data_IF_605549998090
#
_entry.id   IF_605549998090
#
_cell.length_a   1.000
_cell.length_b   1.000
_cell.length_c   1.000
_cell.angle_alpha   90.00
_cell.angle_beta   90.00
_cell.angle_gamma   90.00
#
_symmetry.space_group_name_H-M   'P 1'
#
loop_
_entity.id
_entity.type
_entity.pdbx_description
1 polymer ?
#
# COMPACT_ATOMS: atom_id res chain seq x y z
N UNK A 1 -27.17 0.78 -0.52
CA UNK A 1 -26.65 -0.80 -0.05
C UNK A 1 -25.32 -0.96 0.80
N UNK A 2 -24.91 -1.76 1.83
CA UNK A 2 -23.90 -1.82 1.93
C UNK A 2 -22.49 -2.84 0.88
N UNK A 3 -21.61 -2.13 0.39
CA UNK A 3 -21.01 -2.77 -0.34
C UNK A 3 -20.24 -3.85 0.52
N UNK A 4 -20.06 -5.56 -0.17
CA UNK A 4 -19.36 -6.45 0.42
C UNK A 4 -17.80 -6.14 -0.54
N UNK A 5 -17.01 -5.37 1.37
CA UNK A 5 -15.63 -5.85 0.32
C UNK A 5 -15.18 -6.99 1.20
N UNK A 6 -14.06 -7.93 0.62
CA UNK A 6 -13.18 -8.96 0.74
C UNK A 6 -12.08 -8.50 0.12
N UNK A 7 -10.60 -9.43 0.84
CA UNK A 7 -9.26 -9.56 0.30
C UNK A 7 -8.92 -11.11 0.03
N UNK A 8 -8.52 -10.98 -1.06
CA UNK A 8 -8.27 -12.31 -1.32
C UNK A 8 -6.38 -12.32 -1.58
N UNK A 9 -5.84 -13.22 -1.11
CA UNK A 9 -4.23 -13.39 -1.19
C UNK A 9 -3.68 -12.94 -2.11
N UNK A 10 -2.77 -12.16 -2.38
CA UNK A 10 -2.56 -12.28 -3.89
C UNK A 10 -1.79 -13.30 -4.21
N UNK A 11 -1.98 -13.73 -5.87
CA UNK A 11 -1.39 -14.57 -6.12
C UNK A 11 -0.98 -14.71 -7.69
N UNK A 12 -0.35 -15.27 -8.23
CA UNK A 12 0.25 -15.18 -9.77
C UNK A 12 -0.72 -15.01 -10.65
N UNK A 13 -1.87 -15.50 -10.61
CA UNK A 13 -3.04 -15.15 -11.63
C UNK A 13 -3.43 -13.74 -11.61
N UNK A 14 -3.21 -13.09 -10.66
CA UNK A 14 -3.74 -11.67 -10.40
C UNK A 14 -2.04 -10.97 -11.35
N UNK A 15 -1.52 -11.12 -11.76
CA UNK A 15 0.07 -10.43 -11.99
C UNK A 15 -1.10 -9.18 -13.72
N UNK A 16 -1.26 -10.62 -14.57
CA UNK A 16 -2.05 -9.18 -16.07
C UNK A 16 -2.69 -8.28 -15.16
N UNK A 17 -3.28 -8.69 -13.39
CA UNK A 17 -4.54 -7.54 -13.38
C UNK A 17 -3.75 -6.38 -13.05
N UNK A 18 -2.47 -6.79 -12.25
CA UNK A 18 -1.68 -5.12 -11.34
C UNK A 18 -1.15 -5.08 -12.48
N UNK A 19 -0.38 -5.71 -13.67
CA UNK A 19 0.08 -4.45 -14.65
C UNK A 19 -0.60 -3.72 -15.30
N UNK A 20 -1.80 -4.00 -15.60
CA UNK A 20 -3.01 -3.11 -16.24
C UNK A 20 -3.42 -2.28 -15.80
N UNK A 21 -3.39 -2.57 -13.85
CA UNK A 21 -3.62 -1.33 -13.17
C UNK A 21 -2.65 0.00 -12.87
N UNK A 22 -1.37 -0.69 -12.76
CA UNK A 22 -0.23 0.22 -12.73
C UNK A 22 0.49 1.20 -14.00
N UNK A 23 -0.36 0.95 -14.98
CA UNK A 23 -0.05 1.53 -16.26
C UNK A 23 -1.49 2.28 -16.67
N UNK A 24 -2.62 2.19 -15.63
CA UNK A 24 -3.39 3.40 -15.59
C UNK A 24 -3.17 4.94 -15.14
N UNK A 25 -3.43 6.11 -15.70
CA UNK A 25 -3.05 7.24 -15.30
C UNK A 25 -3.31 7.86 -14.08
N UNK A 26 -4.22 7.39 -13.50
CA UNK A 26 -4.67 7.85 -12.12
C UNK A 26 -3.45 6.76 -11.07
N UNK A 27 -3.37 5.64 -11.71
CA UNK A 27 -2.49 5.43 -10.50
C UNK A 27 -0.88 5.06 -10.87
N UNK A 28 -0.50 5.10 -12.23
CA UNK A 28 1.00 5.31 -12.68
C UNK A 28 1.54 7.03 -11.94
N UNK A 29 0.75 8.07 -11.99
CA UNK A 29 0.84 8.91 -11.56
C UNK A 29 2.02 9.14 -10.63
N UNK A 30 1.25 8.35 -9.18
CA UNK A 30 1.69 8.08 -7.83
C UNK A 30 2.61 6.62 -7.47
N UNK A 31 2.54 5.82 -8.20
CA UNK A 31 2.79 4.10 -8.09
C UNK A 31 4.21 4.28 -8.93
N UNK A 32 5.20 4.27 -8.72
CA UNK A 32 6.51 3.48 -9.75
C UNK A 32 6.28 4.59 -10.64
N UNK A 33 6.06 6.17 -10.66
CA UNK A 33 5.66 6.49 -12.04
C UNK A 33 6.31 6.64 -12.97
N UNK A 34 8.38 6.93 -13.02
CA UNK A 34 9.28 6.33 -13.29
C UNK A 34 9.54 4.95 -14.39
N UNK A 35 9.06 4.29 -13.69
CA UNK A 35 8.94 2.67 -14.30
C UNK A 35 7.95 2.18 -15.23
N UNK A 36 8.24 2.09 -16.13
CA UNK A 36 7.52 1.02 -17.29
C UNK A 36 7.29 -0.30 -17.07
N UNK A 37 6.34 -0.75 -16.01
CA UNK A 37 5.75 -2.05 -16.17
C UNK A 37 5.97 -2.82 -17.12
N UNK A 38 6.60 -4.00 -17.05
CA UNK A 38 6.08 -5.43 -18.32
C UNK A 38 5.83 -6.53 -17.35
N UNK A 39 4.94 -7.62 -18.44
CA UNK A 39 5.04 -8.71 -17.32
C UNK A 39 5.99 -9.18 -16.60
N UNK A 40 7.09 -9.23 -17.08
CA UNK A 40 8.77 -9.63 -16.38
C UNK A 40 9.28 -8.87 -15.19
N UNK A 41 8.36 -7.24 -15.16
CA UNK A 41 8.72 -6.86 -13.61
C UNK A 41 8.01 -6.79 -12.99
N UNK A 42 6.68 -6.92 -13.21
CA UNK A 42 5.42 -7.37 -12.10
C UNK A 42 6.10 -8.86 -11.95
N UNK A 43 6.03 -9.81 -12.90
CA UNK A 43 6.77 -11.21 -11.87
C UNK A 43 8.17 -11.07 -10.50
N UNK A 44 9.06 -10.12 -11.45
CA UNK A 44 9.93 -10.16 -10.57
C UNK A 44 9.90 -9.77 -9.35
N UNK A 45 8.67 -8.19 -9.17
CA UNK A 45 8.56 -7.87 -8.34
C UNK A 45 7.21 -8.50 -6.82
N UNK A 46 6.14 -8.92 -7.76
CA UNK A 46 5.70 -9.45 -6.84
C UNK A 46 5.71 -11.11 -6.92
N UNK A 47 6.12 -11.93 -7.28
CA UNK A 47 6.21 -13.38 -7.17
C UNK A 47 7.25 -13.79 -5.89
N UNK A 48 7.27 -12.61 -5.39
CA UNK A 48 8.30 -12.19 -4.06
C UNK A 48 7.29 -12.23 -2.48
N UNK A 49 6.08 -11.35 -2.96
CA UNK A 49 4.77 -10.52 -2.18
C UNK A 49 3.78 -12.49 -2.02
N UNK A 50 4.04 -13.03 -3.57
CA UNK A 50 2.69 -14.17 -3.36
C UNK A 50 3.81 -15.16 -2.32
N UNK A 51 4.90 -15.41 -2.25
CA UNK A 51 5.74 -16.10 -1.44
C UNK A 51 5.41 -15.18 0.04
N UNK A 52 4.99 -14.21 0.61
CA UNK A 52 4.64 -13.44 1.70
C UNK A 52 5.78 -12.77 2.26
N UNK A 53 7.31 -12.22 1.37
CA UNK A 53 8.40 -11.58 1.45
C UNK A 53 8.83 -9.91 0.40
N UNK A 54 8.86 -9.47 0.82
CA UNK A 54 9.77 -8.40 0.17
C UNK A 54 11.37 -8.26 0.66
N UNK A 55 11.86 -8.11 -0.45
CA UNK A 55 13.21 -7.82 -0.54
C UNK A 55 13.89 -6.73 -0.14
N UNK A 56 14.61 -6.91 0.83
CA UNK A 56 15.54 -5.39 1.79
C UNK A 56 16.71 -5.50 0.54
N UNK A 57 17.04 -4.59 -0.25
CA UNK A 57 18.35 -4.70 -0.85
C UNK A 57 19.48 -3.51 0.27
N UNK A 58 20.23 -4.48 0.70
CA UNK A 58 21.87 -3.67 0.96
C UNK A 58 22.82 -3.45 0.16
N UNK A 59 23.92 -2.68 0.51
CA UNK A 59 24.82 -2.71 -0.40
C UNK A 59 25.73 -4.17 -0.90
N UNK A 60 25.59 -4.71 0.02
CA UNK A 60 26.21 -6.29 0.12
C UNK A 60 25.16 -7.33 -0.29
N UNK A 61 23.90 -7.25 0.07
CA UNK A 61 22.98 -8.62 0.26
C UNK A 61 21.67 -7.76 -0.03
N UNK A 62 20.66 -9.41 -0.01
CA UNK A 62 19.55 -8.88 -0.25
C UNK A 62 19.11 -10.23 1.09
N UNK A 63 18.37 -9.08 2.21
CA UNK A 63 17.16 -9.95 2.93
C UNK A 63 15.86 -10.07 2.71
N UNK A 64 15.49 -11.21 2.79
CA UNK A 64 13.62 -11.38 2.60
C UNK A 64 13.16 -11.08 4.06
N UNK A 65 12.28 -10.10 3.78
CA UNK A 65 11.19 -9.50 5.07
C UNK A 65 10.13 -9.92 4.89
N UNK A 66 9.24 -10.60 5.93
CA UNK A 66 7.99 -10.94 6.17
C UNK A 66 7.07 -9.32 5.34
N UNK A 67 5.99 -9.72 4.56
CA UNK A 67 5.11 -9.22 4.06
C UNK A 67 3.89 -9.70 3.43
N UNK A 68 2.51 -9.11 3.70
CA UNK A 68 1.28 -9.48 3.27
C UNK A 68 0.88 -8.78 2.21
N UNK A 69 0.89 -9.14 1.03
CA UNK A 69 -0.10 -8.50 -0.41
C UNK A 69 -1.29 -9.30 -0.52
N UNK A 70 -2.76 -8.33 -0.78
CA UNK A 70 -3.88 -8.95 -1.16
C UNK A 70 -4.00 -7.89 -2.50
N UNK A 71 -5.57 -8.82 -3.01
CA UNK A 71 -6.22 -8.30 -4.16
C UNK A 71 -7.89 -7.58 -3.13
N UNK A 72 -7.52 -6.63 -3.10
CA UNK A 72 -9.19 -5.41 -2.96
C UNK A 72 -10.13 -6.33 -3.59
N UNK A 73 -11.38 -7.26 -3.02
CA UNK A 73 -12.43 -7.34 -3.89
C UNK A 73 -13.70 -6.67 -3.36
N UNK A 74 -14.70 -6.27 -4.49
CA UNK A 74 -15.52 -5.60 -3.81
C UNK A 74 -17.06 -6.22 -4.65
N UNK A 75 -18.15 -6.71 -4.27
CA UNK A 75 -19.00 -7.60 -4.76
C UNK A 75 -18.76 -8.62 -5.79
N UNK A 76 -17.76 -8.91 -5.63
CA UNK A 76 -17.04 -10.18 -6.21
C UNK A 76 -16.50 -9.62 -7.80
N UNK A 77 -15.92 -8.72 -7.15
CA UNK A 77 -15.13 -7.65 -8.99
C UNK A 77 -14.09 -7.59 -7.83
N UNK A 78 -12.77 -7.59 -8.43
CA UNK A 78 -11.63 -7.38 -8.05
C UNK A 78 -10.78 -5.91 -8.76
N UNK A 79 -10.60 -5.28 -7.59
CA UNK A 79 -10.82 -3.06 -8.06
C UNK A 79 -9.32 -3.20 -7.27
N UNK A 80 -8.32 -3.67 -6.79
CA UNK A 80 -7.27 -2.81 -6.17
C UNK A 80 -6.48 -3.94 -5.50
N UNK A 81 -5.55 -3.21 -5.25
CA UNK A 81 -4.43 -4.21 -4.48
C UNK A 81 -4.09 -3.76 -3.13
N UNK A 82 -3.71 -3.98 -2.19
CA UNK A 82 -3.28 -3.43 -0.76
C UNK A 82 -2.20 -4.35 -0.40
N UNK A 83 -0.92 -3.92 0.39
CA UNK A 83 0.27 -4.60 1.09
C UNK A 83 0.29 -3.52 2.68
N UNK A 84 0.78 -4.68 3.41
CA UNK A 84 1.49 -4.60 4.68
C UNK A 84 2.78 -4.87 4.97
N UNK A 85 3.24 -4.67 5.68
CA UNK A 85 4.78 -4.99 6.24
C UNK A 85 5.31 -4.16 7.37
N UNK A 86 6.31 -4.80 8.13
CA UNK A 86 6.67 -3.99 9.33
C UNK A 86 7.43 -2.50 8.57
N UNK A 87 6.98 -1.63 9.70
CA UNK A 87 7.65 -0.27 8.65
C UNK A 87 8.92 0.15 9.05
N UNK A 88 9.06 -0.81 10.39
CA UNK A 88 11.05 -1.04 11.05
C UNK A 88 12.05 -1.78 9.60
N UNK A 89 11.17 -2.57 9.07
CA UNK A 89 12.45 -3.33 8.13
C UNK A 89 12.86 -2.95 7.15
N UNK A 90 12.01 -1.79 6.87
CA UNK A 90 12.65 -1.01 5.41
C UNK A 90 13.24 0.60 5.30
N UNK A 91 14.04 1.12 5.57
CA UNK A 91 14.44 2.46 5.52
C UNK A 91 13.30 3.27 5.05
N UNK A 92 13.29 4.24 5.15
CA UNK A 92 12.04 5.16 4.79
C UNK A 92 12.49 5.78 3.45
N UNK A 93 11.21 5.68 2.36
CA UNK A 93 11.50 6.25 1.29
C UNK A 93 11.84 7.82 0.92
N UNK A 94 10.92 9.04 1.97
CA UNK A 94 11.29 10.01 2.13
C UNK A 94 12.16 10.32 2.92
N UNK A 95 12.36 11.37 3.69
CA UNK A 95 13.48 12.07 4.22
C UNK A 95 12.29 12.44 5.07
N UNK A 96 12.20 11.56 6.35
CA UNK A 96 11.39 11.71 7.46
C UNK A 96 12.08 11.07 8.97
N UNK A 97 11.72 11.56 10.04
CA UNK A 97 12.34 11.37 10.62
C UNK A 97 11.67 10.07 11.64
N UNK A 98 12.28 8.81 11.24
CA UNK A 98 11.39 7.63 11.69
C UNK A 98 11.56 7.21 13.28
N UNK A 99 12.64 7.96 13.93
CA UNK A 99 12.37 7.65 15.64
C UNK A 99 10.94 8.37 16.13
N UNK A 100 10.15 9.09 15.17
CA UNK A 100 8.75 9.51 15.80
C UNK A 100 7.88 8.16 15.52
N UNK A 101 8.18 6.98 14.45
CA UNK A 101 6.60 6.47 14.55
C UNK A 101 7.22 5.16 15.51
N UNK A 102 5.70 4.78 16.38
CA UNK A 102 5.94 3.62 17.19
C UNK A 102 6.77 2.47 16.46
N UNK A 103 7.06 1.68 17.64
CA UNK A 103 7.52 0.66 17.54
C UNK A 103 7.03 -0.46 16.88
N UNK A 104 5.40 -0.66 17.30
CA UNK A 104 4.61 -1.63 16.56
C UNK A 104 4.11 -0.79 15.51
N UNK A 105 4.61 -0.67 14.33
CA UNK A 105 4.08 0.32 13.25
C UNK A 105 4.10 -0.89 12.17
N UNK A 106 2.70 -0.68 11.01
CA UNK A 106 2.70 -1.26 9.95
C UNK A 106 2.83 -0.30 8.67
N UNK A 107 3.71 -0.10 7.74
CA UNK A 107 3.46 0.29 5.86
C UNK A 107 2.53 -0.29 5.54
N UNK A 108 1.29 0.44 5.10
CA UNK A 108 0.43 -0.16 3.81
C UNK A 108 0.85 0.69 2.60
N UNK A 109 0.76 -0.07 1.91
CA UNK A 109 0.65 0.71 0.38
C UNK A 109 -0.42 0.18 -0.64
N UNK A 110 -0.80 0.61 -1.36
CA UNK A 110 -2.80 0.35 -1.80
C UNK A 110 -2.70 1.03 -2.61
N UNK A 111 -3.70 0.70 -3.72
CA UNK A 111 -4.57 1.48 -4.35
C UNK A 111 -5.75 0.71 -5.18
N UNK A 112 -6.41 1.73 -5.67
CA UNK A 112 -7.87 1.05 -6.73
C UNK A 112 -7.35 0.81 -7.89
N UNK A 113 -7.44 0.24 -8.61
CA UNK A 113 -7.20 -0.13 -9.94
C UNK A 113 -8.29 0.01 -10.99
N UNK A 114 -9.63 -0.47 -10.75
CA UNK A 114 -10.87 -0.10 -11.05
C UNK A 114 -11.16 1.55 -11.29
N UNK A 115 -11.46 2.39 -12.25
CA UNK A 115 -11.09 3.20 -11.93
C UNK A 115 -12.87 3.60 -11.74
N UNK A 116 -13.60 2.87 -12.00
CA UNK A 116 -15.28 2.92 -11.91
C UNK A 116 -15.46 3.01 -10.11
N UNK A 117 -14.34 2.69 -9.54
CA UNK A 117 -14.60 2.59 -8.17
C UNK A 117 -13.96 3.62 -7.35
N UNK A 118 -13.25 4.82 -8.19
CA UNK A 118 -12.51 5.65 -7.41
C UNK A 118 -13.32 6.55 -7.30
N UNK A 119 -13.22 7.48 -5.64
CA UNK A 119 -14.37 9.15 -5.67
C UNK A 119 -15.71 8.35 -5.05
N UNK A 120 -15.73 6.89 -5.12
CA UNK A 120 -17.00 6.91 -4.12
C UNK A 120 -17.22 6.50 -2.98
N UNK A 121 -16.10 6.81 -2.02
CA UNK A 121 -15.86 6.29 -0.53
C UNK A 121 -15.50 4.92 -0.88
N UNK A 122 -15.20 3.72 -1.62
CA UNK A 122 -15.06 2.40 -1.72
C UNK A 122 -13.87 2.39 -1.06
N UNK A 123 -12.74 3.46 -1.18
CA UNK A 123 -11.41 3.21 -0.92
C UNK A 123 -11.02 3.30 0.94
N UNK A 124 -12.08 4.44 1.04
CA UNK A 124 -12.19 4.56 2.90
C UNK A 124 -12.95 3.17 3.71
N UNK A 125 -13.66 2.64 2.92
CA UNK A 125 -14.46 1.38 3.76
C UNK A 125 -13.43 0.28 3.49
N UNK A 126 -13.26 -0.37 2.68
CA UNK A 126 -11.47 -1.01 2.26
C UNK A 126 -10.18 -0.59 2.88
N UNK A 127 -9.96 0.54 3.20
CA UNK A 127 -8.91 0.74 4.03
C UNK A 127 -9.38 0.67 5.63
N UNK A 128 -10.51 0.82 5.96
CA UNK A 128 -10.79 0.79 7.23
C UNK A 128 -11.12 -1.13 7.43
N UNK A 129 -11.63 -1.54 6.66
CA UNK A 129 -11.75 -3.18 7.08
C UNK A 129 -10.77 -3.62 6.85
N UNK A 130 -9.93 -3.38 6.14
CA UNK A 130 -8.27 -3.71 6.01
C UNK A 130 -7.36 -3.88 7.08
N UNK A 131 -7.15 -3.01 7.66
CA UNK A 131 -6.68 -2.20 8.82
C UNK A 131 -7.01 -3.20 10.20
N UNK A 132 -8.52 -3.26 10.24
CA UNK A 132 -9.23 -3.91 11.70
C UNK A 132 -8.71 -5.37 11.30
N UNK A 133 -8.83 -5.92 10.56
CA UNK A 133 -9.17 -7.49 9.97
C UNK A 133 -7.66 -7.89 10.22
N UNK A 134 -6.55 -6.77 9.34
CA UNK A 134 -5.21 -7.84 9.26
C UNK A 134 -4.32 -6.92 10.16
N UNK A 135 -4.43 -5.26 9.92
CA UNK A 135 -3.25 -4.59 10.73
C UNK A 135 -3.13 -4.96 12.10
N UNK A 136 -4.69 -4.39 12.68
CA UNK A 136 -4.47 -4.26 13.58
C UNK A 136 -5.13 -5.67 14.72
N UNK A 137 -4.39 -6.95 14.06
CA UNK A 137 -4.48 -8.11 15.19
C UNK A 137 -2.83 -8.66 14.91
N UNK A 138 -2.04 -7.46 14.79
CA UNK A 138 -0.64 -7.73 14.83
C UNK A 138 0.31 -6.47 15.02
N UNK A 139 -0.47 -5.62 14.38
CA UNK A 139 0.59 -4.29 14.71
C UNK A 139 -0.28 -2.87 15.75
N UNK A 140 -0.20 -2.12 16.66
CA UNK A 140 -0.61 -1.42 17.15
C UNK A 140 -0.80 0.00 16.24
N UNK A 141 -0.25 0.58 15.35
CA UNK A 141 -0.24 1.16 14.41
C UNK A 141 -0.04 1.21 13.20
N UNK A 142 -0.57 2.35 12.39
CA UNK A 142 -0.40 1.91 10.69
C UNK A 142 -0.15 3.30 10.15
N UNK A 143 1.06 3.29 9.55
CA UNK A 143 1.56 4.00 8.84
C UNK A 143 1.55 4.26 6.94
N UNK A 144 1.32 5.57 6.61
CA UNK A 144 1.04 5.73 5.43
C UNK A 144 1.99 6.78 4.38
N UNK A 145 2.36 6.52 3.25
CA UNK A 145 3.48 7.47 3.02
C UNK A 145 2.74 8.56 1.72
N UNK A 146 1.74 8.88 1.42
CA UNK A 146 1.34 9.71 0.42
C UNK A 146 1.96 10.79 -0.43
N UNK A 147 3.05 10.66 -1.82
CA UNK A 147 3.04 12.34 -1.81
C UNK A 147 1.96 13.49 -1.71
N UNK A 148 2.41 14.53 -1.38
CA UNK A 148 1.80 15.45 -0.29
C UNK A 148 0.84 16.17 -1.59
N UNK A 149 0.60 16.34 -3.21
CA UNK A 149 0.17 15.97 -4.15
C UNK A 149 -0.80 15.54 -4.32
N UNK A 150 -1.09 14.17 -3.91
CA UNK A 150 -2.11 12.84 -3.68
C UNK A 150 -3.60 13.54 -2.69
N UNK A 151 -3.87 14.45 -2.85
CA UNK A 151 -5.18 14.96 -1.92
C UNK A 151 -6.33 13.61 -1.77
N UNK A 152 -6.45 12.94 -3.09
CA UNK A 152 -7.35 11.79 -2.82
C UNK A 152 -6.69 11.08 -1.91
N UNK A 153 -5.12 10.04 -1.56
CA UNK A 153 -5.45 9.74 -0.78
C UNK A 153 -5.28 10.24 0.53
N UNK A 154 -4.99 11.24 0.90
CA UNK A 154 -4.57 11.58 1.78
C UNK A 154 -6.03 12.22 2.74
N UNK A 155 -7.28 12.33 1.68
CA UNK A 155 -8.60 12.65 2.06
C UNK A 155 -9.26 11.19 3.02
N UNK A 156 -8.35 10.28 2.44
CA UNK A 156 -9.20 8.64 2.53
C UNK A 156 -8.34 8.44 4.05
N UNK A 157 -7.04 8.88 3.92
CA UNK A 157 -6.39 8.79 5.44
C UNK A 157 -7.04 9.69 6.29
N UNK A 158 -7.27 10.58 6.38
CA UNK A 158 -8.02 11.55 7.18
C UNK A 158 -9.62 10.96 7.41
N UNK A 159 -10.08 10.35 6.63
CA UNK A 159 -11.45 9.92 7.06
C UNK A 159 -11.27 8.65 7.78
N UNK A 160 -10.61 8.11 7.49
CA UNK A 160 -10.20 6.77 8.00
C UNK A 160 -9.37 6.83 9.60
N UNK A 161 -9.38 8.16 10.28
CA UNK A 161 -8.79 8.68 11.24
C UNK A 161 -7.12 8.72 11.63
N UNK A 162 -6.44 8.43 10.33
CA UNK A 162 -5.29 8.91 10.12
C UNK A 162 -4.86 10.06 10.61
N UNK A 163 -3.48 10.57 11.41
CA UNK A 163 -3.34 11.71 11.68
C UNK A 163 -1.84 11.84 11.00
N UNK A 164 -1.59 13.54 10.49
CA UNK A 164 -0.35 13.78 10.15
C UNK A 164 0.45 14.20 10.76
N UNK A 165 1.91 13.67 10.81
CA UNK A 165 2.82 14.01 11.65
C UNK A 165 3.96 15.06 11.26
N UNK A 166 3.58 16.14 11.74
CA UNK A 166 4.64 17.19 11.57
C UNK A 166 5.20 17.58 12.75
N UNK A 167 6.72 17.64 12.72
CA UNK A 167 7.36 18.16 12.90
C UNK A 167 8.46 19.48 12.51
N UNK A 168 8.68 20.98 12.33
CA UNK A 168 9.31 21.40 11.84
C UNK A 168 10.43 22.13 12.96
N UNK A 169 11.37 21.80 12.94
CA UNK A 169 12.21 22.48 13.64
C UNK A 169 13.02 23.46 13.16
N UNK A 170 12.56 24.62 13.38
CA UNK A 170 13.03 25.79 13.41
C UNK A 170 14.35 26.25 14.09
N UNK A 171 15.48 26.45 13.82
CA UNK A 171 16.73 27.39 14.47
C UNK A 171 16.63 28.70 13.75
N UNK A 172 16.69 29.95 14.83
CA UNK A 172 16.93 30.80 13.90
C UNK A 172 18.75 31.12 14.41
#
# INVERSE_FOLDING_TARGET
MNKNITFKALKEEHFSLLLKWVETHHIKKWWDADINWTPELIEKKYSNYVKGFKHLKSKTQIIEKPMHAFIINCDGVDIGYIQYYNKHDFPPEQVYNTLELPESCAAIDWYIGELNYVGKGVGSQALNIFLNKFVFKVYENAFVDPGIANVCAIRVYEKVGFKKLWKVIVRF
#
